data_IF_646649187675
#
_entry.id   IF_646649187675
#
_cell.length_a   1.000
_cell.length_b   1.000
_cell.length_c   1.000
_cell.angle_alpha   90.00
_cell.angle_beta   90.00
_cell.angle_gamma   90.00
#
_symmetry.space_group_name_H-M   'P 1'
#
loop_
_entity.id
_entity.type
_entity.pdbx_description
1 polymer ?
#
# COMPACT_ATOMS: atom_id res chain seq x y z
N UNK A 1 43.17 37.85 27.33
CA UNK A 1 43.63 36.92 26.49
C UNK A 1 41.89 37.40 25.66
N UNK A 2 42.09 38.45 24.50
CA UNK A 2 40.84 38.76 24.19
C UNK A 2 40.32 38.04 22.75
N UNK A 3 39.66 37.35 22.78
CA UNK A 3 39.38 36.40 21.11
C UNK A 3 38.65 37.01 20.38
N UNK A 4 39.22 37.64 19.10
CA UNK A 4 38.53 38.58 18.42
C UNK A 4 37.93 37.52 17.40
N UNK A 5 36.56 38.34 17.40
CA UNK A 5 35.14 37.48 16.43
C UNK A 5 35.44 38.60 15.34
N UNK A 6 35.85 38.02 14.34
CA UNK A 6 35.37 38.46 12.61
C UNK A 6 34.28 38.11 11.84
N UNK A 7 33.38 39.41 12.23
CA UNK A 7 31.70 39.44 11.57
C UNK A 7 32.49 39.68 9.80
N UNK A 8 32.19 38.72 8.95
CA UNK A 8 32.35 39.53 7.34
C UNK A 8 31.19 39.64 6.86
N UNK A 9 30.82 41.17 6.38
CA UNK A 9 30.08 42.15 6.28
C UNK A 9 29.60 41.73 4.33
N UNK A 10 28.58 40.76 4.17
CA UNK A 10 28.32 40.81 2.14
C UNK A 10 27.85 42.11 2.19
N UNK A 11 28.50 42.87 1.57
CA UNK A 11 27.94 44.22 0.78
C UNK A 11 26.66 43.73 -0.74
N UNK A 12 25.69 44.14 -0.56
CA UNK A 12 24.50 44.04 -1.47
C UNK A 12 25.03 44.81 -2.52
N UNK A 13 24.68 44.82 -3.26
CA UNK A 13 24.70 46.17 -4.59
C UNK A 13 23.50 46.10 -5.13
N UNK A 14 23.24 47.47 -4.93
CA UNK A 14 21.71 47.88 -5.18
C UNK A 14 21.99 48.61 -6.98
N UNK A 15 21.56 48.07 -7.99
CA UNK A 15 21.25 48.27 -9.20
C UNK A 15 20.16 49.96 -8.94
N UNK A 16 20.45 51.12 -9.48
CA UNK A 16 19.58 51.42 -9.66
C UNK A 16 18.39 51.04 -10.82
N UNK A 17 16.97 50.90 -10.21
CA UNK A 17 16.20 50.68 -11.77
C UNK A 17 15.44 52.70 -12.28
N UNK A 18 15.78 52.33 -13.30
CA UNK A 18 15.10 53.58 -13.81
C UNK A 18 13.16 53.66 -14.26
N UNK A 19 12.48 54.45 -14.16
CA UNK A 19 11.24 54.43 -14.41
C UNK A 19 11.30 54.32 -15.87
N UNK A 20 10.33 53.08 -16.25
CA UNK A 20 9.91 53.12 -17.78
C UNK A 20 8.28 53.79 -17.25
N UNK A 21 8.05 55.04 -18.29
CA UNK A 21 6.49 55.39 -17.96
C UNK A 21 5.82 54.58 -19.59
N UNK A 22 5.59 53.04 -18.92
CA UNK A 22 3.88 52.49 -19.67
C UNK A 22 3.18 52.57 -19.21
N UNK A 23 1.73 53.02 -19.87
CA UNK A 23 0.73 53.08 -19.98
C UNK A 23 -0.03 51.26 -19.19
N UNK A 24 -0.43 51.44 -18.37
CA UNK A 24 -0.71 49.69 -17.63
C UNK A 24 -1.71 49.18 -18.36
N UNK A 25 -1.34 47.98 -18.97
CA UNK A 25 -2.98 47.48 -19.69
C UNK A 25 -3.86 46.96 -18.67
N UNK A 26 -5.23 47.29 -19.30
CA UNK A 26 -6.29 46.82 -18.46
C UNK A 26 -6.19 45.32 -18.14
N UNK A 27 -5.73 44.95 -17.36
CA UNK A 27 -5.90 43.88 -16.86
C UNK A 27 -7.67 43.35 -16.07
N UNK A 28 -8.30 42.73 -17.61
CA UNK A 28 -9.26 41.63 -16.70
C UNK A 28 -8.52 40.78 -16.03
N UNK A 29 -8.78 40.75 -15.01
CA UNK A 29 -8.43 39.42 -13.98
C UNK A 29 -8.94 38.32 -14.55
N UNK A 30 -8.19 37.41 -15.18
CA UNK A 30 -8.35 35.85 -15.45
C UNK A 30 -8.21 35.49 -13.95
N UNK A 31 -9.19 35.40 -13.36
CA UNK A 31 -9.35 34.60 -11.95
C UNK A 31 -9.04 33.16 -12.75
N UNK A 32 -7.69 32.36 -12.21
CA UNK A 32 -7.48 31.40 -12.55
C UNK A 32 -7.99 30.59 -11.85
N UNK A 33 -9.06 30.08 -12.51
CA UNK A 33 -9.68 28.58 -11.84
C UNK A 33 -9.05 27.55 -11.98
N UNK A 34 -8.33 27.38 -10.48
CA UNK A 34 -8.09 26.02 -10.44
C UNK A 34 -9.03 25.23 -9.67
N UNK A 35 -9.40 24.62 -10.98
CA UNK A 35 -10.26 23.24 -11.00
C UNK A 35 -9.39 22.59 -10.25
N UNK A 36 -9.58 22.17 -9.42
CA UNK A 36 -8.94 20.76 -8.72
C UNK A 36 -9.65 19.35 -9.05
N UNK A 37 -9.44 19.01 -10.17
CA UNK A 37 -10.33 17.69 -10.49
C UNK A 37 -10.34 16.52 -10.42
N UNK A 38 -10.93 16.17 -9.42
CA UNK A 38 -10.89 14.75 -8.71
C UNK A 38 -10.79 13.76 -9.70
N UNK A 39 -9.09 13.37 -9.48
CA UNK A 39 -8.91 11.97 -10.06
C UNK A 39 -8.62 11.24 -9.00
N UNK A 40 -9.51 9.91 -9.50
CA UNK A 40 -9.21 8.29 -8.85
C UNK A 40 -9.04 7.63 -9.58
N UNK A 41 -7.53 7.20 -8.78
CA UNK A 41 -6.17 6.18 -9.14
C UNK A 41 -6.92 4.85 -8.46
N UNK A 42 -6.64 4.01 -9.54
CA UNK A 42 -6.55 2.94 -9.12
C UNK A 42 -6.02 1.36 -9.72
N UNK A 43 -5.39 0.73 -8.79
CA UNK A 43 -4.73 -0.08 -9.20
C UNK A 43 -5.01 -1.26 -9.67
N UNK A 44 -4.88 -2.16 -10.96
CA UNK A 44 -5.84 -2.96 -11.70
C UNK A 44 -4.55 -3.57 -11.84
N UNK A 45 -4.83 -5.48 -11.29
CA UNK A 45 -3.93 -6.39 -11.67
C UNK A 45 -5.22 -7.03 -12.50
N UNK A 46 -4.61 -7.71 -13.67
CA UNK A 46 -4.88 -8.74 -14.83
C UNK A 46 -4.43 -9.44 -14.84
N UNK A 47 -5.54 -10.63 -14.98
CA UNK A 47 -5.18 -12.27 -15.10
C UNK A 47 -5.95 -12.87 -16.02
N UNK A 48 -5.04 -13.95 -16.96
CA UNK A 48 -6.21 -14.91 -17.78
C UNK A 48 -6.87 -16.01 -16.98
N UNK A 49 -7.46 -16.77 -17.65
CA UNK A 49 -8.65 -18.13 -17.03
C UNK A 49 -7.53 -18.97 -16.09
N UNK A 50 -5.73 -18.97 -16.39
CA UNK A 50 -4.63 -20.44 -15.73
C UNK A 50 -4.39 -18.89 -14.38
N UNK A 51 -4.96 -18.06 -14.40
CA UNK A 51 -3.95 -17.15 -13.07
C UNK A 51 -2.73 -16.50 -13.19
N UNK A 52 -2.61 -16.39 -14.97
CA UNK A 52 -0.86 -15.73 -15.22
C UNK A 52 -1.69 -14.37 -15.33
N UNK A 53 -0.27 -13.63 -15.04
CA UNK A 53 -0.54 -12.02 -15.20
C UNK A 53 -0.54 -11.23 -16.63
N UNK A 54 -1.49 -10.61 -17.18
CA UNK A 54 -1.46 -9.90 -18.33
C UNK A 54 -1.25 -8.64 -18.27
N UNK A 55 -0.29 -8.29 -18.98
CA UNK A 55 0.70 -6.88 -19.00
C UNK A 55 1.00 -6.36 -20.87
N UNK A 56 -0.16 -6.79 -21.77
CA UNK A 56 -0.20 -6.66 -22.79
C UNK A 56 -1.52 -5.82 -23.23
N UNK A 57 -2.49 -5.51 -22.52
CA UNK A 57 -3.60 -4.54 -22.50
C UNK A 57 -4.10 -3.41 -22.88
N UNK A 58 -4.80 -2.37 -23.01
CA UNK A 58 -4.58 -0.85 -23.62
C UNK A 58 -6.37 -0.70 -22.85
N UNK A 59 -6.55 0.71 -22.97
CA UNK A 59 -7.40 0.79 -22.29
C UNK A 59 -8.17 0.99 -22.55
N UNK A 60 -9.39 0.51 -23.71
CA UNK A 60 -10.26 -0.01 -24.44
C UNK A 60 -10.73 -1.49 -24.02
N UNK A 61 -9.68 -2.23 -23.24
CA UNK A 61 -10.29 -3.32 -22.61
C UNK A 61 -10.73 -3.13 -20.95
N UNK A 62 -10.57 -1.99 -20.61
CA UNK A 62 -11.40 -1.77 -19.21
C UNK A 62 -12.35 -1.15 -19.09
N UNK A 63 -13.16 -1.45 -18.68
CA UNK A 63 -14.60 -0.76 -17.97
C UNK A 63 -14.48 -0.07 -16.62
N UNK A 64 -14.62 0.93 -16.21
CA UNK A 64 -14.60 1.43 -14.34
C UNK A 64 -15.79 1.85 -14.30
N UNK A 65 -16.68 1.74 -12.78
CA UNK A 65 -17.49 1.66 -12.46
C UNK A 65 -17.52 1.71 -11.00
N UNK A 66 -18.29 3.38 -10.87
CA UNK A 66 -18.84 3.62 -9.20
C UNK A 66 -19.79 3.89 -9.57
N UNK A 67 -20.40 3.03 -8.44
CA UNK A 67 -22.17 3.24 -7.41
C UNK A 67 -22.62 2.65 -8.98
N UNK A 68 -22.32 1.58 -9.40
CA UNK A 68 -22.87 1.08 -11.10
C UNK A 68 -22.99 1.97 -12.14
N UNK A 69 -22.30 2.77 -11.51
CA UNK A 69 -22.31 3.83 -12.71
C UNK A 69 -20.95 4.14 -14.11
N UNK A 70 -21.10 3.66 -15.26
CA UNK A 70 -19.68 3.57 -16.03
C UNK A 70 -19.06 4.63 -15.65
N UNK A 71 -17.57 4.79 -15.98
CA UNK A 71 -17.35 6.06 -15.55
C UNK A 71 -15.72 6.55 -16.53
N UNK A 72 -15.62 7.57 -17.08
CA UNK A 72 -14.76 7.90 -18.50
C UNK A 72 -13.32 7.91 -17.56
N UNK A 73 -12.09 7.00 -18.19
CA UNK A 73 -10.81 6.57 -18.03
C UNK A 73 -10.36 7.62 -18.56
N UNK A 74 -9.84 8.57 -18.13
CA UNK A 74 -8.81 9.82 -18.05
C UNK A 74 -7.70 9.22 -18.20
N UNK A 75 -6.70 9.02 -17.43
CA UNK A 75 -5.39 7.76 -17.68
C UNK A 75 -5.60 7.31 -17.45
N UNK A 76 -4.53 6.26 -18.41
CA UNK A 76 -4.34 4.61 -18.75
C UNK A 76 -2.57 4.68 -18.69
N UNK A 77 -1.87 3.80 -17.67
CA UNK A 77 -0.59 4.01 -18.18
C UNK A 77 -0.24 2.51 -17.28
N UNK A 78 0.90 1.76 -18.24
CA UNK A 78 1.40 0.56 -17.68
C UNK A 78 2.51 0.93 -17.21
N UNK A 79 3.14 1.74 -16.77
CA UNK A 79 4.21 2.04 -15.89
C UNK A 79 3.74 1.28 -14.48
N UNK A 80 4.37 0.42 -14.00
CA UNK A 80 4.68 -0.70 -13.30
C UNK A 80 5.93 -0.04 -12.39
N UNK A 81 6.52 1.03 -12.48
CA UNK A 81 7.97 1.57 -11.45
C UNK A 81 7.83 2.13 -10.38
N UNK A 82 6.34 2.86 -10.38
CA UNK A 82 5.98 3.34 -9.00
C UNK A 82 6.92 2.95 -7.58
N UNK A 83 7.21 3.95 -6.80
CA UNK A 83 8.43 3.68 -5.85
C UNK A 83 6.94 3.14 -4.84
N UNK A 84 7.55 1.89 -3.88
CA UNK A 84 6.74 1.17 -3.01
C UNK A 84 7.14 1.58 -1.86
N UNK A 85 6.06 1.86 -0.92
CA UNK A 85 6.05 1.58 0.21
C UNK A 85 5.50 0.37 1.15
N UNK A 86 6.24 -0.29 1.67
CA UNK A 86 6.13 -1.62 2.50
C UNK A 86 5.68 -1.84 3.68
N UNK A 87 5.18 -2.03 4.15
CA UNK A 87 4.64 -2.46 5.57
C UNK A 87 4.82 -4.29 5.51
N UNK A 88 5.54 -4.87 6.12
CA UNK A 88 6.42 -6.33 6.09
C UNK A 88 5.24 -7.09 7.75
N UNK A 89 3.89 -7.60 7.91
CA UNK A 89 3.58 -7.32 9.15
C UNK A 89 3.38 -9.24 9.31
N UNK A 90 4.06 -9.47 10.03
CA UNK A 90 4.56 -11.17 10.77
C UNK A 90 3.79 -11.50 11.84
N UNK A 91 2.84 -11.99 11.87
CA UNK A 91 2.44 -13.06 13.25
C UNK A 91 3.57 -13.65 13.83
N UNK A 92 3.74 -13.31 15.25
CA UNK A 92 4.47 -13.86 16.50
C UNK A 92 4.01 -14.16 17.34
N UNK A 93 2.66 -14.88 17.21
CA UNK A 93 1.93 -15.23 18.21
C UNK A 93 2.53 -16.42 18.45
N UNK A 94 1.54 -17.23 19.31
CA UNK A 94 2.04 -18.84 20.21
C UNK A 94 1.35 -19.92 19.07
N UNK A 95 0.66 -19.53 18.01
CA UNK A 95 0.53 -20.76 17.46
C UNK A 95 1.62 -20.78 15.82
N UNK A 96 2.36 -19.93 16.18
CA UNK A 96 3.47 -19.49 14.50
C UNK A 96 4.59 -20.58 14.96
N UNK A 97 5.00 -20.15 16.06
CA UNK A 97 6.30 -21.22 16.74
C UNK A 97 7.12 -22.11 15.63
N UNK A 98 6.19 -22.99 15.16
CA UNK A 98 6.64 -24.24 14.41
C UNK A 98 7.22 -23.32 12.71
N UNK A 99 6.35 -22.82 12.72
CA UNK A 99 6.66 -21.79 11.18
C UNK A 99 7.79 -20.49 11.04
N UNK A 100 7.83 -19.89 12.06
CA UNK A 100 8.62 -18.93 12.25
C UNK A 100 10.05 -18.90 11.25
N UNK A 101 10.69 -20.10 11.46
CA UNK A 101 11.83 -20.01 10.19
C UNK A 101 11.63 -19.79 9.33
N UNK A 102 10.67 -20.18 8.59
CA UNK A 102 10.01 -20.93 7.16
C UNK A 102 9.53 -19.49 6.90
N UNK A 103 8.72 -18.59 7.71
CA UNK A 103 8.22 -17.30 7.55
C UNK A 103 9.75 -16.68 7.33
N UNK A 104 10.28 -16.58 8.20
CA UNK A 104 11.75 -15.56 8.21
C UNK A 104 12.60 -15.81 7.44
N UNK A 105 12.75 -17.05 6.57
CA UNK A 105 13.56 -16.94 5.56
C UNK A 105 12.76 -16.38 4.21
N UNK A 106 11.53 -16.82 3.91
CA UNK A 106 10.67 -16.47 2.72
C UNK A 106 10.66 -14.71 3.00
N UNK A 107 10.42 -14.06 4.03
CA UNK A 107 10.49 -12.79 4.46
C UNK A 107 11.50 -12.46 3.51
N UNK A 108 13.26 -12.66 4.19
CA UNK A 108 13.90 -12.05 3.36
C UNK A 108 14.91 -12.24 2.24
N UNK A 109 14.09 -12.98 1.26
CA UNK A 109 13.81 -13.56 0.06
C UNK A 109 12.90 -12.86 -0.62
N UNK A 110 11.84 -12.22 -0.20
CA UNK A 110 11.06 -11.58 -0.67
C UNK A 110 11.50 -9.78 -0.90
N UNK A 111 12.13 -9.72 0.41
CA UNK A 111 13.17 -8.08 -0.14
C UNK A 111 14.15 -8.13 -0.32
N UNK A 112 15.19 -9.13 -0.67
CA UNK A 112 16.14 -9.31 -1.65
C UNK A 112 15.65 -9.33 -3.05
N UNK A 113 14.46 -10.02 -3.28
CA UNK A 113 14.09 -10.50 -4.58
C UNK A 113 13.30 -9.20 -5.13
N UNK A 114 12.55 -8.48 -4.46
CA UNK A 114 11.27 -7.48 -4.71
C UNK A 114 11.80 -6.23 -4.66
N UNK A 115 12.09 -5.74 -3.72
CA UNK A 115 12.90 -4.43 -3.90
C UNK A 115 13.89 -3.67 -4.16
N UNK A 116 13.85 -2.41 -5.23
CA UNK A 116 14.76 -1.90 -5.83
C UNK A 116 15.45 -0.81 -4.57
N UNK A 117 16.59 -0.82 -4.48
CA UNK A 117 17.57 0.32 -3.96
C UNK A 117 16.98 1.95 -4.50
N UNK A 118 17.28 2.57 -2.90
CA UNK A 118 16.93 4.33 -3.65
C UNK A 118 15.60 4.52 -4.07
N UNK A 119 14.89 3.54 -4.43
CA UNK A 119 13.27 3.56 -4.73
C UNK A 119 12.58 3.22 -3.97
N UNK A 120 12.55 1.64 -3.60
CA UNK A 120 11.24 1.34 -3.13
C UNK A 120 11.82 1.63 -1.13
N UNK A 121 11.12 1.63 -0.40
CA UNK A 121 11.73 1.43 0.71
C UNK A 121 10.27 0.90 1.62
N UNK A 122 10.91 -0.17 2.81
CA UNK A 122 10.09 -1.01 3.26
C UNK A 122 10.43 -1.34 4.73
N UNK A 123 9.12 -1.67 5.81
CA UNK A 123 9.46 -1.37 6.90
C UNK A 123 8.99 -2.84 7.59
N UNK A 124 9.72 -3.79 9.02
CA UNK A 124 9.18 -4.98 9.62
C UNK A 124 8.26 -4.66 10.57
N UNK A 125 7.39 -5.01 11.04
CA UNK A 125 6.53 -5.29 12.28
C UNK A 125 6.13 -6.19 12.44
N UNK A 126 6.70 -6.63 13.77
CA UNK A 126 6.20 -7.86 14.33
C UNK A 126 4.98 -7.77 15.07
N UNK A 127 4.36 -8.65 15.56
CA UNK A 127 2.43 -8.52 16.01
C UNK A 127 2.56 -9.92 16.69
N UNK A 128 2.10 -9.72 18.41
CA UNK A 128 1.68 -10.63 19.09
C UNK A 128 0.09 -10.17 19.80
N UNK A 129 0.26 -9.84 21.14
CA UNK A 129 -0.87 -9.24 21.77
C UNK A 129 -0.43 -8.07 21.71
N UNK A 130 1.02 -7.36 21.47
CA UNK A 130 1.22 -6.19 21.13
C UNK A 130 1.73 -5.82 19.59
N UNK A 131 1.93 -4.57 19.15
CA UNK A 131 2.24 -4.73 18.10
C UNK A 131 3.75 -3.43 18.02
N UNK A 132 4.73 -4.28 17.19
CA UNK A 132 6.13 -3.80 17.89
C UNK A 132 6.98 -3.41 16.13
N UNK A 133 7.65 -2.69 16.07
CA UNK A 133 8.18 -2.15 14.89
C UNK A 133 9.80 -2.10 15.11
N UNK A 134 9.96 -3.44 13.98
CA UNK A 134 11.54 -4.25 13.78
C UNK A 134 12.60 -3.57 13.71
N UNK A 135 11.88 -2.95 12.26
CA UNK A 135 12.93 -1.87 11.56
C UNK A 135 13.55 -0.52 11.56
N UNK A 136 13.51 -0.50 13.04
CA UNK A 136 13.48 1.01 14.20
C UNK A 136 14.96 1.70 14.05
N UNK A 137 15.97 1.15 13.08
CA UNK A 137 17.64 1.65 13.12
C UNK A 137 17.20 3.18 12.17
N UNK A 138 15.85 3.69 11.73
CA UNK A 138 15.66 4.72 10.92
C UNK A 138 14.56 5.25 11.88
N UNK A 139 14.14 6.53 11.85
CA UNK A 139 13.17 7.84 12.67
C UNK A 139 12.00 7.09 12.35
N UNK A 140 11.80 6.88 11.05
CA UNK A 140 10.40 6.51 10.50
C UNK A 140 9.88 4.86 10.56
N UNK A 141 11.17 4.25 10.88
CA UNK A 141 11.31 2.75 10.37
C UNK A 141 11.31 2.44 8.95
N UNK A 142 11.69 2.93 7.96
CA UNK A 142 11.78 2.70 6.82
C UNK A 142 12.93 2.36 6.24
N UNK A 143 13.08 1.79 5.46
CA UNK A 143 14.68 1.37 4.65
C UNK A 143 14.76 0.93 3.53
N UNK A 144 15.56 1.01 2.74
CA UNK A 144 15.39 0.96 1.45
C UNK A 144 17.02 -0.33 1.23
N UNK A 145 17.32 -0.87 2.36
CA UNK A 145 17.96 -1.66 2.67
C UNK A 145 18.11 -2.68 3.14
N UNK A 146 17.26 -3.96 1.64
CA UNK A 146 17.28 -5.38 2.70
C UNK A 146 17.97 -6.03 3.26
N UNK A 147 19.10 -5.73 3.78
CA UNK A 147 20.07 -6.20 4.58
C UNK A 147 19.42 -5.97 6.07
N UNK A 148 19.21 -4.85 6.22
CA UNK A 148 18.58 -4.23 7.25
C UNK A 148 16.99 -4.81 7.70
N UNK A 149 16.38 -4.85 6.79
CA UNK A 149 14.77 -5.85 7.00
C UNK A 149 15.27 -7.10 7.45
N UNK A 150 16.16 -7.78 6.52
CA UNK A 150 16.33 -9.29 7.10
C UNK A 150 16.95 -9.23 8.63
N UNK A 151 17.83 -8.32 8.71
CA UNK A 151 18.07 -8.52 10.65
C UNK A 151 16.70 -8.04 11.77
N UNK A 152 16.30 -7.50 10.40
CA UNK A 152 14.69 -6.94 11.31
C UNK A 152 13.83 -8.33 11.68
N UNK A 153 13.35 -8.93 10.30
CA UNK A 153 13.06 -10.18 10.50
C UNK A 153 13.69 -11.38 11.47
N UNK A 154 14.52 -11.11 11.09
CA UNK A 154 15.94 -12.28 12.52
C UNK A 154 14.90 -11.83 14.13
N UNK A 155 14.97 -10.62 14.37
CA UNK A 155 14.59 -9.93 15.39
C UNK A 155 12.91 -10.71 16.11
N UNK A 156 12.22 -11.33 15.75
CA UNK A 156 11.22 -11.47 15.99
C UNK A 156 11.17 -12.56 16.30
N UNK A 157 10.54 -12.99 17.88
CA UNK A 157 10.67 -14.11 18.72
C UNK A 157 8.50 -14.35 19.19
N UNK A 158 8.44 -15.19 19.15
CA UNK A 158 7.33 -15.86 18.57
C UNK A 158 6.99 -16.14 19.88
N UNK A 159 5.44 -16.37 20.28
CA UNK A 159 4.82 -16.07 22.03
C UNK A 159 3.64 -14.96 21.50
N UNK A 160 2.64 -15.42 22.64
CA UNK A 160 1.61 -14.39 23.16
C UNK A 160 0.83 -14.45 22.34
N UNK A 161 -0.26 -13.98 22.46
CA UNK A 161 -1.99 -13.84 21.62
C UNK A 161 -1.42 -13.33 19.72
N UNK A 162 -2.49 -12.76 19.71
CA UNK A 162 -2.78 -12.59 17.69
C UNK A 162 -3.53 -10.76 18.27
N UNK A 163 -2.71 -9.91 17.43
CA UNK A 163 -3.59 -8.45 17.27
C UNK A 163 -3.10 -8.12 15.66
N UNK A 164 -3.40 -8.72 14.99
CA UNK A 164 -4.34 -8.43 13.33
C UNK A 164 -4.54 -7.42 13.42
N UNK A 165 -5.42 -6.92 13.36
CA UNK A 165 -6.38 -5.59 13.42
C UNK A 165 -5.83 -4.37 14.33
N UNK A 166 -5.32 -4.72 14.94
CA UNK A 166 -4.10 -3.24 15.46
C UNK A 166 -2.91 -3.29 14.70
N UNK A 167 -2.31 -4.30 14.35
CA UNK A 167 -1.03 -4.46 13.00
C UNK A 167 -1.66 -3.83 12.19
N UNK A 168 -2.78 -4.15 11.21
CA UNK A 168 -2.89 -3.70 10.18
C UNK A 168 -3.51 -2.04 10.48
N UNK A 169 -4.49 -1.74 11.78
CA UNK A 169 -4.70 -0.14 11.50
C UNK A 169 -3.28 1.12 12.21
N UNK A 170 -2.26 0.38 13.21
CA UNK A 170 -1.31 1.08 13.70
C UNK A 170 -0.29 1.10 12.37
N UNK A 171 0.13 0.49 11.31
CA UNK A 171 0.66 0.48 10.30
C UNK A 171 0.32 1.49 9.24
N UNK A 172 -0.74 2.03 8.94
CA UNK A 172 -1.10 2.51 8.44
C UNK A 172 -1.32 3.96 8.91
N UNK A 173 -2.07 4.07 10.49
CA UNK A 173 -2.12 5.57 11.02
C UNK A 173 -0.82 5.80 11.40
N UNK A 174 0.03 5.21 11.60
CA UNK A 174 1.68 5.90 12.51
C UNK A 174 2.82 5.20 11.33
N UNK A 175 2.53 4.85 9.92
CA UNK A 175 3.58 5.06 8.83
C UNK A 175 2.84 4.92 7.78
N UNK A 176 2.44 4.57 6.67
CA UNK A 176 1.98 4.45 5.74
C UNK A 176 1.12 5.56 5.50
N UNK A 177 0.19 5.57 6.18
CA UNK A 177 -0.71 7.08 5.79
C UNK A 177 0.13 7.88 5.71
N UNK A 178 1.49 8.12 6.43
CA UNK A 178 2.49 9.56 6.27
C UNK A 178 3.37 9.59 5.41
N UNK A 179 3.33 8.45 4.62
CA UNK A 179 4.00 8.45 3.37
C UNK A 179 3.38 9.04 2.08
N UNK A 180 4.61 9.91 1.19
CA UNK A 180 4.60 10.73 0.15
C UNK A 180 3.34 9.78 -0.80
N UNK A 181 1.93 10.71 -1.29
CA UNK A 181 0.99 9.97 -2.17
C UNK A 181 1.70 9.46 -3.20
N UNK A 182 2.60 9.90 -3.92
CA UNK A 182 2.97 9.60 -4.86
C UNK A 182 3.97 7.90 -5.30
N UNK A 183 3.74 7.41 -3.64
CA UNK A 183 4.26 6.27 -3.40
C UNK A 183 3.44 5.46 -3.00
N UNK A 184 3.33 4.02 -3.68
CA UNK A 184 2.26 2.93 -3.59
C UNK A 184 2.42 2.27 -2.68
N UNK A 185 1.53 2.63 -1.51
CA UNK A 185 1.24 1.67 0.04
C UNK A 185 1.11 0.80 -0.15
N UNK A 186 1.68 -0.19 0.48
CA UNK A 186 1.08 -1.61 0.52
C UNK A 186 1.42 -2.25 2.13
N UNK A 187 0.57 -3.37 2.33
CA UNK A 187 0.76 -4.14 3.49
C UNK A 187 0.77 -5.24 2.73
N UNK A 188 1.86 -6.39 3.27
CA UNK A 188 2.32 -7.63 2.78
C UNK A 188 1.87 -8.28 4.61
N UNK A 189 0.81 -9.10 4.87
CA UNK A 189 0.50 -9.88 5.98
C UNK A 189 0.67 -11.48 6.02
N UNK A 190 1.66 -12.04 6.76
CA UNK A 190 1.67 -13.08 7.25
C UNK A 190 1.06 -13.42 8.51
N UNK A 191 0.19 -14.61 8.80
CA UNK A 191 -0.82 -14.56 9.16
C UNK A 191 -1.96 -15.99 9.36
N UNK A 192 -2.20 -16.37 10.16
CA UNK A 192 -3.21 -17.57 10.48
C UNK A 192 -4.76 -16.60 10.11
N UNK A 193 -4.65 -15.36 10.31
CA UNK A 193 -5.79 -13.91 10.60
C UNK A 193 -6.78 -14.54 12.19
N UNK A 194 -6.11 -15.26 12.53
CA UNK A 194 -7.12 -15.34 14.58
C UNK A 194 -7.20 -14.49 15.31
N UNK A 195 -7.84 -13.40 15.10
CA UNK A 195 -7.41 -11.83 16.20
C UNK A 195 -7.88 -12.55 17.30
N UNK A 196 -7.25 -12.45 18.23
CA UNK A 196 -7.60 -12.60 19.56
C UNK A 196 -7.47 -11.44 20.63
N UNK A 197 -6.84 -10.38 20.53
CA UNK A 197 -5.89 -9.59 20.86
C UNK A 197 -6.06 -8.22 20.79
N UNK A 198 -6.86 -7.63 19.63
CA UNK A 198 -7.00 -6.19 19.04
C UNK A 198 -7.80 -5.59 20.18
N UNK A 199 -7.90 -4.20 19.67
CA UNK A 199 -8.84 -3.43 20.55
C UNK A 199 -9.08 -2.99 19.18
N UNK A 200 -8.41 -2.95 18.34
CA UNK A 200 -9.42 -2.22 16.78
C UNK A 200 -9.99 -3.70 16.39
N UNK A 201 -11.33 -3.05 15.88
CA UNK A 201 -12.41 -3.82 15.03
C UNK A 201 -11.67 -4.05 13.02
N UNK A 202 -11.92 -5.87 13.06
CA UNK A 202 -11.95 -5.45 11.46
C UNK A 202 -12.34 -4.36 10.35
N UNK A 203 -13.49 -3.74 10.73
CA UNK A 203 -14.04 -3.10 10.35
C UNK A 203 -13.04 -1.34 10.53
N UNK A 204 -12.57 -1.11 11.85
CA UNK A 204 -11.61 0.08 11.97
C UNK A 204 -10.33 0.13 11.11
N UNK A 205 -9.95 -1.29 11.00
CA UNK A 205 -8.42 -1.53 10.01
C UNK A 205 -8.62 -1.72 8.71
N UNK A 206 -9.34 -2.50 8.09
CA UNK A 206 -9.99 -1.83 6.48
C UNK A 206 -10.40 -0.52 6.25
N UNK A 207 -11.34 0.47 7.29
CA UNK A 207 -11.40 2.21 6.76
C UNK A 207 -10.13 2.58 7.00
N UNK A 208 -8.86 2.35 7.44
CA UNK A 208 -7.99 3.09 7.99
C UNK A 208 -7.08 2.80 6.70
N UNK A 209 -7.00 1.75 6.19
CA UNK A 209 -6.32 1.16 4.78
C UNK A 209 -6.57 1.98 4.17
N UNK A 210 -8.23 1.55 3.71
CA UNK A 210 -8.95 2.32 2.13
C UNK A 210 -8.72 3.87 2.20
N UNK A 211 -8.91 4.20 3.68
CA UNK A 211 -9.00 5.99 3.84
C UNK A 211 -7.29 6.19 3.15
N UNK A 212 -6.44 5.64 3.43
CA UNK A 212 -4.85 5.85 2.88
C UNK A 212 -4.20 5.09 1.82
N UNK A 213 -5.68 4.73 0.79
CA UNK A 213 -5.29 4.30 -0.26
C UNK A 213 -3.84 2.93 0.00
N UNK A 214 -3.91 1.99 0.87
CA UNK A 214 -3.15 1.13 1.40
C UNK A 214 -3.52 -0.31 0.47
N UNK A 215 -2.71 -1.00 0.10
CA UNK A 215 -3.30 -2.43 -0.50
C UNK A 215 -3.03 -3.56 0.50
N UNK A 216 -3.32 -4.50 0.61
CA UNK A 216 -3.16 -5.35 1.61
C UNK A 216 -3.10 -7.09 0.50
N UNK A 217 -2.16 -7.43 0.69
CA UNK A 217 -1.66 -8.77 0.11
C UNK A 217 -1.53 -10.00 1.71
N UNK A 218 -1.85 -10.68 1.38
CA UNK A 218 -1.51 -11.69 2.66
C UNK A 218 -1.29 -13.26 2.30
N UNK A 219 -0.43 -13.27 2.80
CA UNK A 219 -0.21 -15.10 2.63
C UNK A 219 -0.70 -15.90 4.26
N UNK A 220 -1.73 -16.77 3.93
CA UNK A 220 -2.24 -17.42 5.19
C UNK A 220 -0.74 -18.55 5.90
N UNK A 221 -0.72 -18.78 7.18
CA UNK A 221 0.15 -19.58 7.83
C UNK A 221 -0.70 -21.18 7.95
N UNK A 222 -1.84 -20.96 8.09
CA UNK A 222 -3.21 -22.08 8.36
C UNK A 222 -2.61 -23.37 7.44
N UNK A 223 -2.20 -24.39 7.76
CA UNK A 223 -2.15 -25.32 7.57
C UNK A 223 -3.27 -26.27 6.35
N UNK A 224 -3.45 -26.63 5.40
CA UNK A 224 -4.91 -26.80 4.45
C UNK A 224 -4.71 -28.57 4.93
N UNK A 225 -4.14 -28.97 5.07
CA UNK A 225 -3.92 -30.63 5.50
C UNK A 225 -4.84 -30.76 6.86
N UNK A 226 -5.51 -29.98 7.85
CA UNK A 226 -5.58 -29.89 8.72
C UNK A 226 -7.11 -30.02 8.53
N UNK A 227 -8.08 -31.06 9.46
CA UNK A 227 -9.61 -30.96 9.42
C UNK A 227 -9.60 -29.24 10.04
N UNK A 228 -10.65 -29.01 9.25
CA UNK A 228 -11.47 -27.61 8.86
C UNK A 228 -11.70 -27.39 10.21
N UNK A 229 -10.97 -26.47 11.21
CA UNK A 229 -11.82 -26.26 12.65
C UNK A 229 -12.53 -25.04 12.05
N UNK A 230 -13.42 -24.55 12.72
CA UNK A 230 -14.06 -23.39 13.01
C UNK A 230 -13.47 -21.86 12.49
N UNK A 231 -12.28 -22.18 14.19
CA UNK A 231 -11.34 -20.80 13.95
C UNK A 231 -10.83 -20.31 12.35
N UNK A 232 -9.97 -21.54 11.94
CA UNK A 232 -9.28 -21.62 10.86
C UNK A 232 -10.00 -20.76 9.51
N UNK A 233 -11.02 -21.18 9.20
CA UNK A 233 -12.28 -21.09 8.13
C UNK A 233 -12.49 -19.36 8.76
N UNK A 234 -12.80 -18.95 9.89
CA UNK A 234 -12.86 -17.54 10.10
C UNK A 234 -11.50 -16.49 10.23
N UNK A 235 -10.53 -17.22 10.34
CA UNK A 235 -9.24 -16.33 10.13
C UNK A 235 -8.69 -16.29 8.38
N UNK A 236 -9.26 -17.43 7.79
CA UNK A 236 -9.11 -17.27 6.67
C UNK A 236 -10.04 -16.16 5.88
N UNK A 237 -11.52 -16.39 6.29
CA UNK A 237 -12.63 -15.90 5.88
C UNK A 237 -12.10 -14.12 6.14
N UNK A 238 -11.63 -13.79 7.44
CA UNK A 238 -10.77 -12.34 7.57
C UNK A 238 -9.77 -12.23 6.72
N UNK A 239 -8.72 -12.72 6.50
CA UNK A 239 -8.07 -12.49 5.42
C UNK A 239 -8.31 -12.41 4.06
N UNK A 240 -8.94 -12.76 3.28
CA UNK A 240 -9.84 -12.88 2.53
C UNK A 240 -10.43 -11.22 2.20
N UNK A 241 -11.35 -10.97 2.96
CA UNK A 241 -11.77 -9.89 3.51
C UNK A 241 -10.77 -8.65 3.35
N UNK A 242 -9.80 -8.93 3.89
CA UNK A 242 -8.83 -7.86 4.22
C UNK A 242 -8.13 -7.10 2.81
N UNK A 243 -7.91 -8.61 1.64
CA UNK A 243 -7.25 -8.33 0.68
C UNK A 243 -8.20 -7.96 -0.47
N UNK A 244 -9.36 -8.54 -0.56
CA UNK A 244 -10.71 -7.98 -1.67
C UNK A 244 -10.76 -6.25 -1.62
N UNK A 245 -11.18 -6.33 0.04
CA UNK A 245 -11.91 -5.00 -0.15
C UNK A 245 -10.77 -3.93 -0.29
N UNK A 246 -9.55 -3.97 -0.12
CA UNK A 246 -8.25 -3.15 -0.24
C UNK A 246 -7.45 -3.45 -2.20
N UNK A 247 -7.88 -4.44 -2.49
CA UNK A 247 -7.60 -4.87 -3.91
C UNK A 247 -5.92 -5.40 -4.17
N UNK A 248 -5.78 -6.31 -2.95
CA UNK A 248 -4.28 -7.01 -2.63
C UNK A 248 -4.69 -8.62 -3.07
N UNK A 249 -4.36 -9.31 -2.63
CA UNK A 249 -4.76 -10.83 -3.10
C UNK A 249 -3.77 -12.07 -1.85
N UNK A 250 -5.21 -12.68 -1.35
CA UNK A 250 -4.40 -13.78 -0.36
C UNK A 250 -4.36 -14.97 -1.14
N UNK A 251 -2.79 -15.74 -0.21
CA UNK A 251 -2.18 -16.84 -0.65
C UNK A 251 -2.53 -17.74 0.07
N UNK A 252 -2.44 -19.03 0.00
CA UNK A 252 -2.88 -20.01 1.10
C UNK A 252 -2.21 -21.15 0.82
N UNK A 253 -1.13 -20.80 1.07
CA UNK A 253 -0.12 -22.48 0.76
C UNK A 253 -0.22 -23.42 1.34
N UNK A 254 -0.36 -25.30 0.62
CA UNK A 254 -0.51 -26.07 1.16
C UNK A 254 0.65 -26.51 1.71
N UNK A 255 1.85 -26.57 1.80
CA UNK A 255 3.10 -26.32 2.63
C UNK A 255 4.22 -25.05 2.80
N UNK A 256 4.86 -25.26 3.99
CA UNK A 256 5.79 -23.93 4.54
C UNK A 256 6.69 -23.71 3.16
N UNK A 257 7.06 -24.72 2.54
CA UNK A 257 8.20 -24.76 1.17
C UNK A 257 7.39 -23.88 0.37
N UNK A 258 6.34 -23.58 0.24
CA UNK A 258 5.84 -23.09 -0.56
C UNK A 258 5.48 -21.30 -0.40
N UNK A 259 6.06 -20.90 0.87
CA UNK A 259 5.92 -19.55 1.02
C UNK A 259 7.10 -18.72 -0.14
N UNK A 260 7.82 -18.87 -0.13
CA UNK A 260 9.05 -18.50 -1.24
C UNK A 260 8.02 -18.06 -1.99
N UNK A 261 7.73 -19.00 -3.11
CA UNK A 261 6.98 -19.19 -4.41
C UNK A 261 5.87 -18.08 -4.00
N UNK A 262 4.79 -17.72 -3.50
CA UNK A 262 4.03 -17.24 -2.69
C UNK A 262 3.98 -15.27 -2.89
N UNK A 263 5.45 -15.56 -1.91
CA UNK A 263 6.22 -14.04 -2.25
C UNK A 263 6.44 -13.44 -3.56
N UNK A 264 7.22 -14.60 -4.31
CA UNK A 264 7.43 -14.28 -5.42
C UNK A 264 6.24 -13.85 -6.69
N UNK A 265 5.10 -14.26 -6.12
CA UNK A 265 3.82 -13.97 -6.89
C UNK A 265 3.60 -12.82 -6.78
N UNK A 266 3.68 -11.90 -5.58
CA UNK A 266 3.45 -11.15 -4.88
C UNK A 266 4.84 -9.97 -5.38
N UNK A 267 5.62 -10.26 -5.59
CA UNK A 267 6.54 -9.16 -6.21
C UNK A 267 6.34 -9.09 -7.67
N UNK A 268 5.54 -10.32 -8.17
CA UNK A 268 5.63 -10.45 -9.90
C UNK A 268 4.50 -8.98 -10.18
N UNK A 269 3.31 -9.14 -9.32
CA UNK A 269 1.95 -8.97 -9.20
C UNK A 269 2.17 -7.40 -8.97
N UNK A 270 2.93 -6.98 -8.04
CA UNK A 270 3.24 -5.38 -7.64
C UNK A 270 3.76 -4.53 -8.95
N UNK A 271 4.95 -5.77 -10.10
CA UNK A 271 5.39 -4.90 -10.89
C UNK A 271 4.70 -5.02 -12.49
N UNK A 272 3.07 -5.41 -11.99
CA UNK A 272 2.63 -5.95 -13.18
C UNK A 272 1.40 -5.46 -13.68
N UNK A 273 1.02 -4.55 -12.44
CA UNK A 273 -0.27 -3.53 -12.39
C UNK A 273 -0.49 -2.63 -13.41
N UNK A 274 -1.54 -2.34 -14.02
CA UNK A 274 -2.21 -1.30 -14.33
C UNK A 274 -2.75 0.30 -13.63
N UNK A 275 -2.10 1.31 -14.07
CA UNK A 275 -2.48 2.61 -13.14
C UNK A 275 -3.82 3.12 -14.41
N UNK A 276 -5.18 3.01 -13.69
CA UNK A 276 -6.09 3.71 -14.48
C UNK A 276 -6.37 4.83 -13.69
N UNK A 277 -6.52 6.34 -14.09
CA UNK A 277 -7.76 7.27 -13.63
C UNK A 277 -8.84 7.26 -14.27
N UNK A 278 -9.69 7.81 -13.57
CA UNK A 278 -11.03 8.45 -13.71
C UNK A 278 -11.41 9.73 -13.14
N UNK A 279 -12.31 10.60 -13.71
CA UNK A 279 -13.08 11.50 -13.01
C UNK A 279 -14.59 11.21 -12.48
N UNK A 280 -14.45 10.93 -11.39
CA UNK A 280 -16.11 10.60 -10.86
C UNK A 280 -17.04 11.83 -11.54
N UNK A 281 -18.23 10.74 -11.44
CA UNK A 281 -19.44 11.38 -12.43
C UNK A 281 -20.39 12.18 -10.83
N UNK A 282 -19.88 11.97 -9.79
CA UNK A 282 -20.10 12.20 -8.44
C UNK A 282 -18.97 13.29 -7.71
N UNK A 283 -18.78 14.21 -8.03
CA UNK A 283 -17.96 15.10 -7.34
C UNK A 283 -17.96 15.88 -5.73
N UNK A 284 -18.76 15.26 -5.65
CA UNK A 284 -19.18 15.25 -4.28
C UNK A 284 -17.75 14.76 -3.13
N UNK A 285 -16.90 15.81 -2.05
CA UNK A 285 -16.15 15.26 -1.01
C UNK A 285 -17.08 15.29 0.21
N UNK A 286 -17.99 14.24 -0.08
CA UNK A 286 -18.81 14.31 1.50
C UNK A 286 -17.78 13.25 2.51
N UNK A 287 -17.07 12.75 2.51
CA UNK A 287 -16.33 11.15 3.13
C UNK A 287 -17.37 10.10 2.70
N UNK A 288 -18.10 10.15 2.26
CA UNK A 288 -18.60 8.48 1.94
C UNK A 288 -17.94 7.89 1.25
N UNK A 289 -18.22 6.25 1.30
CA UNK A 289 -17.26 5.30 0.80
C UNK A 289 -18.70 5.17 -0.23
N UNK A 290 -17.33 4.80 -1.55
CA UNK A 290 -17.88 4.69 -2.79
C UNK A 290 -17.55 3.28 -3.30
N UNK A 291 -18.51 2.48 -3.48
CA UNK A 291 -17.77 1.57 -4.40
C UNK A 291 -17.08 1.47 -5.78
N UNK A 292 -16.53 0.78 -5.84
CA UNK A 292 -15.53 0.54 -7.73
C UNK A 292 -15.34 -0.45 -7.59
N UNK A 293 -15.86 -0.75 -9.09
CA UNK A 293 -15.56 -1.86 -9.52
C UNK A 293 -14.97 -2.16 -11.45
N UNK A 294 -13.83 -3.19 -12.02
CA UNK A 294 -13.59 -2.93 -13.24
C UNK A 294 -13.57 -4.17 -13.45
N UNK A 295 -14.32 -4.09 -14.69
CA UNK A 295 -14.39 -4.90 -16.03
C UNK A 295 -14.14 -5.50 -17.22
N UNK A 296 -13.42 -6.00 -17.67
CA UNK A 296 -12.98 -6.78 -18.72
C UNK A 296 -13.52 -6.75 -19.89
N UNK A 297 -13.76 -5.88 -21.27
CA UNK A 297 -14.57 -5.71 -22.09
C UNK A 297 -14.49 -7.47 -22.66
N UNK A 298 -13.05 -8.59 -22.56
CA UNK A 298 -12.97 -9.92 -23.01
C UNK A 298 -13.27 -10.48 -21.27
N UNK A 299 -14.06 -11.77 -21.53
CA UNK A 299 -14.14 -11.79 -20.31
C UNK A 299 -13.34 -13.35 -19.84
N UNK A 300 -12.39 -13.40 -20.76
CA UNK A 300 -11.31 -14.31 -20.50
C UNK A 300 -9.96 -13.65 -19.82
N UNK A 301 -10.41 -12.61 -19.40
CA UNK A 301 -9.73 -11.81 -18.35
C UNK A 301 -10.25 -11.43 -17.25
N UNK A 302 -9.76 -11.55 -15.89
CA UNK A 302 -10.22 -11.41 -14.47
C UNK A 302 -9.22 -9.86 -14.31
N UNK A 303 -10.19 -8.52 -14.15
CA UNK A 303 -9.45 -7.67 -13.22
C UNK A 303 -9.66 -7.56 -12.09
N UNK A 304 -8.69 -7.08 -10.67
CA UNK A 304 -8.48 -6.94 -9.61
C UNK A 304 -8.22 -5.46 -9.37
N UNK A 305 -9.10 -5.08 -8.53
CA UNK A 305 -8.67 -3.83 -8.11
C UNK A 305 -9.09 -3.49 -6.01
N UNK A 306 -8.99 -2.63 -6.02
CA UNK A 306 -9.83 -2.21 -4.21
C UNK A 306 -11.81 -1.90 -4.51
N UNK A 307 -11.93 -2.47 -3.89
CA UNK A 307 -13.70 -2.57 -4.00
C UNK A 307 -14.19 -1.32 -3.62
N UNK A 308 -13.46 -0.27 -2.95
CA UNK A 308 -14.09 1.17 -3.09
C UNK A 308 -13.09 2.11 -2.68
N UNK A 309 -13.34 3.45 -2.41
CA UNK A 309 -12.83 4.52 -1.88
C UNK A 309 -13.62 5.50 -1.12
N UNK A 310 -12.98 6.05 -0.01
CA UNK A 310 -13.96 7.46 0.99
C UNK A 310 -13.83 8.91 -0.20
N UNK A 311 -14.77 9.15 -0.31
CA UNK A 311 -14.61 10.99 -0.85
C UNK A 311 -14.32 11.73 -0.53
N UNK A 312 -13.31 11.64 0.31
CA UNK A 312 -12.60 13.08 1.13
C UNK A 312 -11.74 13.53 0.73
N UNK A 313 -11.52 15.50 1.05
CA UNK A 313 -10.87 15.93 0.79
C UNK A 313 -9.41 15.33 1.12
N UNK A 314 -8.76 15.15 0.28
CA UNK A 314 -6.90 14.81 -0.12
C UNK A 314 -6.11 16.02 0.97
N UNK A 315 -5.99 16.13 2.53
CA UNK A 315 -5.35 16.56 3.21
C UNK A 315 -3.95 16.83 2.95
#
# INVERSE_FOLDING_TARGET
MISLITATLAARVVYPQTPSNDPAPNGQGRGQIDINVLSVPLMVSVTDNKGKLVTTLTKDDFRVYEEDKLQNIKSFSRDTDLPLSIALLIDSSGSVIEKVKFEKAAAQDFFFSTMKRKKDRAMVIGFDSSVSILSDQTPDGFTDEPERLAEAVNRIKAGGGTSVYDAVYLAVQKKLGLEPGERRKLIVLISDGDDTSSRFSLTEALEMAQRHDTAIYAISTNKTSDTKSRAKVEGDDVIRKLVDETGGKAYFPLKLDDLAGDFQKIGDELRSQYVISYQPINQNLDGTYRRVRVEMTDKKYKARTRAGYFASKIN
#
